data_IF_170490473874
#
_entry.id   IF_170490473874
#
_cell.length_a   1.000
_cell.length_b   1.000
_cell.length_c   1.000
_cell.angle_alpha   90.00
_cell.angle_beta   90.00
_cell.angle_gamma   90.00
#
_symmetry.space_group_name_H-M   'P 1'
#
loop_
_entity.id
_entity.type
_entity.pdbx_description
1 polymer ?
#
# COMPACT_ATOMS: atom_id res chain seq x y z
N UNK A 1 -12.65 2.06 54.56
CA UNK A 1 -13.70 2.48 53.74
C UNK A 1 -12.81 3.44 52.87
N UNK A 2 -12.53 2.39 51.62
CA UNK A 2 -13.07 3.06 50.06
C UNK A 2 -12.50 4.09 49.50
N UNK A 3 -11.90 3.81 48.47
CA UNK A 3 -12.43 4.65 46.86
C UNK A 3 -11.09 6.20 47.22
N UNK A 4 -11.46 6.46 45.20
CA UNK A 4 -11.04 5.44 44.40
C UNK A 4 -9.65 6.69 43.51
N UNK A 5 -8.84 6.40 43.37
CA UNK A 5 -7.74 6.30 42.13
C UNK A 5 -8.40 6.21 40.78
N UNK A 6 -8.34 7.74 40.47
CA UNK A 6 -9.31 7.20 39.02
C UNK A 6 -7.81 7.47 37.67
N UNK A 7 -7.87 6.45 37.11
CA UNK A 7 -6.75 5.39 35.76
C UNK A 7 -7.62 6.38 34.46
N UNK A 8 -7.19 7.45 34.51
CA UNK A 8 -8.02 8.04 32.81
C UNK A 8 -7.52 6.64 31.67
N UNK A 9 -8.98 6.00 31.56
CA UNK A 9 -8.69 5.12 30.24
C UNK A 9 -7.86 5.67 28.87
N UNK A 10 -7.06 5.73 28.18
CA UNK A 10 -6.66 5.55 27.03
C UNK A 10 -7.75 4.99 26.30
N UNK A 11 -8.42 5.01 25.80
CA UNK A 11 -9.01 5.06 24.07
C UNK A 11 -8.57 4.85 23.38
N UNK A 12 -7.66 3.75 22.36
CA UNK A 12 -7.53 3.29 21.53
C UNK A 12 -8.40 3.97 20.47
N UNK A 13 -8.32 4.77 19.84
CA UNK A 13 -9.38 4.95 18.68
C UNK A 13 -9.44 3.75 17.89
N UNK A 14 -10.67 3.36 17.63
CA UNK A 14 -10.13 2.29 16.17
C UNK A 14 -9.59 2.53 15.19
N UNK A 15 -8.85 2.55 14.72
CA UNK A 15 -7.75 2.61 13.45
C UNK A 15 -8.81 2.16 12.25
N UNK A 16 -9.73 3.32 11.72
CA UNK A 16 -10.57 3.14 10.36
C UNK A 16 -9.92 2.14 9.22
N UNK A 17 -11.03 1.00 8.94
CA UNK A 17 -10.29 0.67 8.27
C UNK A 17 -10.40 1.10 6.50
N UNK A 18 -9.04 2.06 6.40
CA UNK A 18 -8.65 2.53 5.27
C UNK A 18 -8.36 1.55 4.08
N UNK A 19 -8.98 0.65 3.08
CA UNK A 19 -9.01 1.00 2.01
C UNK A 19 -8.38 1.96 1.31
N UNK A 20 -7.27 2.10 0.78
CA UNK A 20 -6.59 2.87 -0.19
C UNK A 20 -7.52 3.15 -1.27
N UNK A 21 -8.03 4.04 -1.84
CA UNK A 21 -8.72 4.54 -2.76
C UNK A 21 -7.61 4.53 -4.07
N UNK A 22 -8.53 3.13 -4.68
CA UNK A 22 -7.74 2.95 -6.17
C UNK A 22 -7.00 4.30 -6.78
N UNK A 23 -5.74 4.44 -7.53
CA UNK A 23 -4.88 5.35 -7.58
C UNK A 23 -5.88 5.99 -8.71
N UNK A 24 -6.07 7.51 -8.48
CA UNK A 24 -6.30 8.46 -10.00
C UNK A 24 -5.77 8.86 -10.67
N UNK A 25 -6.29 8.20 -11.86
CA UNK A 25 -5.52 8.62 -13.19
C UNK A 25 -5.80 10.21 -13.54
N UNK A 26 -4.69 10.65 -14.44
CA UNK A 26 -5.19 11.48 -14.97
C UNK A 26 -5.42 11.58 -16.14
N UNK A 27 -6.48 12.35 -16.81
CA UNK A 27 -7.36 12.26 -18.35
C UNK A 27 -5.91 12.18 -18.94
N UNK A 28 -6.17 11.10 -20.00
CA UNK A 28 -4.34 10.74 -21.06
C UNK A 28 -3.79 9.61 -20.21
N UNK A 29 -3.96 10.16 -19.01
CA UNK A 29 -2.91 9.04 -18.41
C UNK A 29 -3.36 7.15 -18.66
N UNK A 30 -1.97 6.55 -19.18
CA UNK A 30 -2.23 4.98 -19.59
C UNK A 30 -2.85 3.72 -18.84
N UNK A 31 -3.84 3.18 -19.14
CA UNK A 31 -4.83 2.21 -18.63
C UNK A 31 -3.87 1.03 -17.70
N UNK A 32 -3.82 0.29 -16.92
CA UNK A 32 -3.14 -0.56 -16.11
C UNK A 32 -2.66 -1.41 -17.51
N UNK A 33 -4.09 -1.91 -18.38
CA UNK A 33 -3.51 -2.75 -19.69
C UNK A 33 -3.00 -2.40 -20.58
N UNK A 34 -2.95 -0.95 -20.64
CA UNK A 34 -1.47 -0.24 -21.85
C UNK A 34 0.15 -0.42 -21.31
N UNK A 35 -0.33 -0.10 -19.84
CA UNK A 35 1.32 -0.26 -19.02
C UNK A 35 1.57 -2.22 -19.05
N UNK A 36 0.82 -2.99 -19.00
CA UNK A 36 0.96 -4.24 -19.08
C UNK A 36 1.38 -4.70 -20.30
N UNK A 37 1.13 -3.94 -21.25
CA UNK A 37 1.43 -4.34 -23.24
C UNK A 37 2.62 -3.50 -23.10
N UNK A 38 2.94 -2.26 -22.51
CA UNK A 38 4.40 -1.97 -22.47
C UNK A 38 5.20 -2.63 -21.97
N UNK A 39 5.01 -2.86 -20.69
CA UNK A 39 6.30 -4.18 -20.31
C UNK A 39 6.33 -4.94 -20.83
N UNK A 40 5.31 -6.04 -21.49
CA UNK A 40 5.73 -7.12 -22.42
C UNK A 40 6.41 -6.17 -23.76
N UNK A 41 6.46 -5.09 -23.68
CA UNK A 41 7.43 -4.09 -25.17
C UNK A 41 8.56 -4.13 -24.41
N UNK A 42 9.00 -4.49 -22.95
CA UNK A 42 10.43 -3.55 -22.85
C UNK A 42 9.96 -2.84 -22.78
N UNK A 43 9.53 -1.78 -22.62
CA UNK A 43 9.02 -0.07 -22.64
C UNK A 43 9.58 -0.47 -20.70
N UNK A 44 10.86 0.50 -20.47
CA UNK A 44 11.43 0.62 -19.23
C UNK A 44 11.00 1.77 -18.30
N UNK A 45 9.83 2.24 -18.91
CA UNK A 45 9.32 3.52 -18.10
C UNK A 45 7.40 3.11 -17.39
N UNK A 46 7.45 2.00 -18.59
CA UNK A 46 6.10 1.32 -17.54
C UNK A 46 5.79 0.84 -16.57
N UNK A 47 6.96 -0.09 -16.40
CA UNK A 47 6.72 -0.98 -14.75
C UNK A 47 7.08 0.00 -13.70
N UNK A 48 7.96 1.15 -13.92
CA UNK A 48 7.68 2.44 -12.82
C UNK A 48 6.34 3.10 -13.06
N UNK A 49 5.90 3.24 -14.02
CA UNK A 49 4.29 4.38 -13.64
C UNK A 49 3.47 3.00 -13.01
N UNK A 50 3.25 1.83 -13.14
CA UNK A 50 3.05 0.69 -12.40
C UNK A 50 3.06 0.55 -10.94
N UNK A 51 4.21 0.71 -10.79
CA UNK A 51 4.99 0.91 -9.36
C UNK A 51 4.78 1.93 -8.59
N UNK A 52 4.22 3.14 -9.65
CA UNK A 52 4.79 4.77 -8.59
C UNK A 52 2.71 4.54 -8.07
N UNK A 53 1.97 4.01 -9.46
CA UNK A 53 0.55 4.11 -8.99
C UNK A 53 0.07 2.84 -7.30
N UNK A 54 0.53 1.53 -7.65
CA UNK A 54 0.67 0.62 -6.47
C UNK A 54 1.22 0.78 -5.44
N UNK A 55 2.27 0.99 -5.12
CA UNK A 55 3.13 0.17 -4.06
C UNK A 55 3.15 1.01 -3.07
N UNK A 56 1.71 2.11 -2.86
CA UNK A 56 1.35 2.78 -1.26
C UNK A 56 0.42 1.68 -1.35
N UNK A 57 -0.57 1.29 -2.31
CA UNK A 57 -1.59 0.27 -1.59
C UNK A 57 -1.23 -0.94 -1.33
N UNK A 58 0.08 -1.78 -2.03
CA UNK A 58 0.06 -3.44 -2.02
C UNK A 58 1.42 -2.87 -0.99
N UNK A 59 2.08 -1.84 0.05
CA UNK A 59 3.06 -2.36 1.13
C UNK A 59 1.83 -2.08 2.32
N UNK A 60 0.63 -1.15 2.54
CA UNK A 60 -0.13 -0.77 3.04
C UNK A 60 -0.57 -2.40 3.37
N UNK A 61 -1.14 -3.42 2.74
CA UNK A 61 -1.79 -4.54 2.36
C UNK A 61 -0.30 -5.39 3.42
N UNK A 62 0.41 -5.17 2.73
CA UNK A 62 1.75 -6.21 2.70
C UNK A 62 1.87 -6.37 4.69
N UNK A 63 2.21 -4.80 4.87
CA UNK A 63 2.47 -4.10 6.50
C UNK A 63 1.53 -5.21 7.39
N UNK A 64 0.11 -5.04 7.05
CA UNK A 64 -0.74 -5.86 7.90
C UNK A 64 -0.68 -6.77 8.06
N UNK A 65 -0.06 -7.98 7.46
CA UNK A 65 -0.36 -8.99 7.10
C UNK A 65 1.38 -9.71 7.81
N UNK A 66 2.47 -9.26 7.56
CA UNK A 66 3.70 -9.12 8.34
C UNK A 66 3.89 -8.65 9.24
N UNK A 67 3.41 -7.26 9.35
CA UNK A 67 4.09 -6.49 10.79
C UNK A 67 5.43 -6.15 10.47
N UNK A 68 6.42 -6.41 9.44
CA UNK A 68 7.52 -5.94 9.72
C UNK A 68 8.06 -4.87 8.79
N UNK A 69 8.84 -3.53 8.69
CA UNK A 69 8.52 -2.90 7.05
C UNK A 69 9.92 -3.10 6.43
N UNK A 70 11.28 -3.89 6.91
CA UNK A 70 11.73 -4.27 5.75
C UNK A 70 11.62 -5.86 4.69
N UNK A 71 11.11 -6.72 5.55
CA UNK A 71 10.12 -7.32 4.58
C UNK A 71 9.09 -7.23 3.84
N UNK A 72 8.60 -6.54 4.00
CA UNK A 72 7.27 -5.57 3.68
C UNK A 72 8.01 -5.11 2.45
N UNK A 73 8.61 -4.26 2.50
CA UNK A 73 9.52 -3.67 1.24
C UNK A 73 10.46 -4.88 0.71
N UNK A 74 10.94 -5.67 0.81
CA UNK A 74 11.10 -6.96 -0.12
C UNK A 74 10.48 -7.52 -0.76
N UNK A 75 9.58 -7.97 -0.32
CA UNK A 75 8.30 -8.63 -0.66
C UNK A 75 7.49 -8.01 -1.49
N UNK A 76 7.32 -6.50 -1.09
CA UNK A 76 7.08 -5.15 -2.44
C UNK A 76 7.89 -5.52 -3.61
N UNK A 77 8.97 -5.42 -3.70
CA UNK A 77 9.80 -5.78 -4.62
C UNK A 77 9.62 -6.79 -5.68
N UNK A 78 9.93 -8.08 -4.65
CA UNK A 78 9.82 -9.37 -5.60
C UNK A 78 8.05 -9.11 -6.61
N UNK A 79 7.17 -8.80 -5.45
CA UNK A 79 6.06 -9.13 -6.35
C UNK A 79 6.05 -7.64 -7.69
N UNK A 80 7.18 -6.55 -7.52
CA UNK A 80 6.65 -6.18 -9.38
C UNK A 80 8.09 -6.71 -10.44
N UNK A 81 8.90 -7.75 -9.62
CA UNK A 81 10.14 -8.13 -10.26
C UNK A 81 10.27 -9.73 -10.78
N UNK A 82 9.29 -10.47 -10.31
CA UNK A 82 8.78 -11.50 -10.39
C UNK A 82 7.34 -11.36 -11.36
#
# INVERSE_FOLDING_TARGET
>A
MHRKANKRVRTARPKTRHFSPPPRLEPGAPTDLDLMRAIQAADPEALSQLYDRYNGILKALILRVIHNEAEADDLLQEIFME
#
